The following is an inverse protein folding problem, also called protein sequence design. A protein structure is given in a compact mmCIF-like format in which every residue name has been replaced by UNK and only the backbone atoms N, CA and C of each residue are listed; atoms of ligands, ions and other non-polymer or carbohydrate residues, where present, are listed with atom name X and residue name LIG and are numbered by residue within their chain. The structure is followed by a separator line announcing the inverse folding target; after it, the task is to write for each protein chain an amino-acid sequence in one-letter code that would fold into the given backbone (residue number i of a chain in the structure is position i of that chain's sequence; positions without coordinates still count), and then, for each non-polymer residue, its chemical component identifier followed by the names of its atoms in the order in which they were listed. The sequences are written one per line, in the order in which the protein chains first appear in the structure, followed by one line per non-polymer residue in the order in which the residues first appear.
data_IF_742858521404
#
_entry.id   IF_742858521404
#
_cell.length_a   1.000
_cell.length_b   1.000
_cell.length_c   1.000
_cell.angle_alpha   90.00
_cell.angle_beta   90.00
_cell.angle_gamma   90.00
#
_symmetry.space_group_name_H-M   'P 1'
#
loop_
_entity.id
_entity.type
_entity.pdbx_description
1 polymer ?
#
# COMPACT_ATOMS: atom_id res chain seq x y z
N UNK A 1 69.32 8.55 -1.89
CA UNK A 1 68.43 6.86 -2.17
C UNK A 1 68.15 6.11 -0.95
N UNK A 2 67.26 5.50 -0.62
CA UNK A 2 67.11 3.99 0.21
C UNK A 2 66.05 5.12 1.92
N UNK A 3 64.72 4.85 1.49
CA UNK A 3 63.75 4.70 2.24
C UNK A 3 64.04 3.74 3.68
N UNK A 4 63.70 3.54 4.77
CA UNK A 4 63.23 2.38 5.41
C UNK A 4 61.92 3.32 6.89
N UNK A 5 61.05 2.10 6.34
CA UNK A 5 59.42 2.36 7.07
C UNK A 5 59.62 1.83 8.59
N UNK A 6 59.21 2.96 8.94
CA UNK A 6 58.30 2.50 10.59
C UNK A 6 57.39 1.16 10.63
N UNK A 7 57.46 0.61 11.09
CA UNK A 7 56.34 -0.54 10.95
C UNK A 7 55.39 -0.31 11.64
N UNK A 8 54.22 0.13 12.01
CA UNK A 8 52.66 0.32 13.13
C UNK A 8 52.33 -0.94 13.38
N UNK A 9 52.71 -1.75 14.69
CA UNK A 9 52.21 -2.76 14.89
C UNK A 9 50.64 -2.50 15.40
N UNK A 10 49.80 -2.58 14.82
CA UNK A 10 48.30 -2.77 14.64
C UNK A 10 47.88 -4.10 15.50
N UNK A 11 46.82 -3.81 16.66
CA UNK A 11 47.07 -5.05 17.25
C UNK A 11 45.42 -5.57 16.65
N UNK A 12 45.70 -7.02 16.25
CA UNK A 12 44.58 -7.66 15.56
C UNK A 12 43.47 -7.34 16.14
N UNK A 13 42.41 -6.57 15.13
CA UNK A 13 40.86 -6.17 15.86
C UNK A 13 40.19 -7.93 16.24
N UNK A 14 40.04 -8.64 17.12
CA UNK A 14 39.48 -9.50 17.14
C UNK A 14 38.42 -10.01 16.41
N UNK A 15 38.55 -10.77 15.35
CA UNK A 15 37.71 -11.54 14.41
C UNK A 15 36.38 -11.53 15.24
N UNK A 16 35.43 -11.09 14.40
CA UNK A 16 33.95 -10.95 14.47
C UNK A 16 33.80 -12.34 14.80
N UNK A 17 33.80 -13.31 15.55
CA UNK A 17 33.56 -14.87 15.32
C UNK A 17 32.22 -15.09 15.04
N UNK A 18 31.67 -15.45 14.05
CA UNK A 18 30.72 -16.39 13.74
C UNK A 18 29.57 -17.15 14.73
N UNK A 19 29.65 -16.30 15.62
CA UNK A 19 28.24 -16.55 16.35
C UNK A 19 26.92 -16.45 16.39
N UNK A 20 27.03 -18.09 16.07
CA UNK A 20 25.28 -18.55 16.49
C UNK A 20 24.54 -18.07 15.54
N UNK A 21 24.64 -19.31 14.24
CA UNK A 21 22.72 -19.69 14.23
C UNK A 21 22.35 -19.96 14.93
N UNK A 22 20.78 -19.48 15.05
CA UNK A 22 19.64 -20.12 15.45
C UNK A 22 19.88 -21.06 17.07
N UNK A 23 20.18 -20.48 18.22
CA UNK A 23 18.91 -20.70 19.25
C UNK A 23 18.47 -19.14 19.69
N UNK A 24 17.01 -19.58 19.15
CA UNK A 24 16.30 -18.29 19.40
C UNK A 24 15.80 -18.93 20.73
N UNK A 25 15.86 -18.77 21.70
CA UNK A 25 14.83 -18.95 22.85
C UNK A 25 14.03 -18.58 23.30
N UNK A 26 12.98 -19.81 23.45
CA UNK A 26 11.37 -20.53 22.62
C UNK A 26 10.88 -19.41 23.41
N UNK A 27 10.51 -18.87 24.66
CA UNK A 27 10.24 -17.98 24.76
C UNK A 27 10.09 -16.58 24.11
N UNK A 28 11.45 -16.21 23.37
CA UNK A 28 11.36 -15.22 22.54
C UNK A 28 10.51 -15.28 21.23
N UNK A 29 11.20 -16.04 20.23
CA UNK A 29 9.79 -17.14 19.68
C UNK A 29 8.78 -16.65 19.59
N UNK A 30 8.35 -17.38 20.98
CA UNK A 30 6.93 -17.30 20.90
C UNK A 30 6.24 -15.16 21.02
N UNK A 31 6.92 -15.03 21.56
CA UNK A 31 6.84 -13.75 22.09
C UNK A 31 6.61 -12.50 20.62
N UNK A 32 7.80 -13.18 19.80
CA UNK A 32 7.99 -12.22 18.63
C UNK A 32 6.19 -13.10 17.80
N UNK A 33 5.91 -14.35 17.52
CA UNK A 33 4.79 -14.70 17.14
C UNK A 33 3.55 -13.55 17.29
N UNK A 34 3.49 -14.06 18.49
CA UNK A 34 1.89 -13.16 19.25
C UNK A 34 2.24 -11.30 18.97
N UNK A 35 3.41 -10.88 18.73
CA UNK A 35 3.72 -9.31 18.16
C UNK A 35 2.92 -9.55 17.16
N UNK A 36 4.05 -10.77 15.69
CA UNK A 36 3.25 -10.68 14.51
C UNK A 36 1.66 -10.86 14.58
N UNK A 37 1.10 -11.95 15.42
CA UNK A 37 -0.14 -11.83 14.55
C UNK A 37 -1.42 -10.52 15.01
N UNK A 38 -0.43 -9.56 16.20
CA UNK A 38 -1.50 -8.25 16.18
C UNK A 38 -0.38 -7.02 15.69
N UNK A 39 0.32 -7.40 14.30
CA UNK A 39 0.92 -6.52 13.67
C UNK A 39 0.39 -5.99 11.90
N UNK A 40 0.34 -5.34 11.81
CA UNK A 40 0.24 -4.60 10.57
C UNK A 40 1.35 -4.06 10.21
N UNK A 41 1.35 -4.21 8.67
CA UNK A 41 2.54 -3.25 7.49
C UNK A 41 1.79 -2.45 7.06
N UNK A 42 2.15 -1.18 6.66
CA UNK A 42 1.36 0.00 6.02
C UNK A 42 2.57 0.16 4.66
N UNK A 43 1.89 0.15 3.61
CA UNK A 43 3.36 0.28 2.46
C UNK A 43 2.47 1.58 1.31
N UNK A 44 3.27 2.38 1.43
CA UNK A 44 3.52 3.64 0.10
C UNK A 44 2.42 4.65 0.43
N UNK A 45 2.68 4.29 2.30
CA UNK A 45 2.48 5.96 3.02
C UNK A 45 3.48 6.79 3.09
N UNK A 46 3.28 8.20 2.91
CA UNK A 46 4.45 9.19 2.36
C UNK A 46 5.32 9.48 4.13
N UNK A 47 6.72 9.75 3.59
CA UNK A 47 7.03 9.87 4.83
C UNK A 47 7.04 11.40 5.10
N UNK A 48 7.17 11.96 6.15
CA UNK A 48 7.36 12.92 6.76
C UNK A 48 8.74 14.04 6.54
N UNK A 49 8.86 14.85 5.79
CA UNK A 49 9.73 16.20 5.58
C UNK A 49 10.13 17.01 6.96
N UNK A 50 9.27 16.65 8.13
CA UNK A 50 9.96 17.41 9.44
C UNK A 50 11.14 17.37 9.56
N UNK A 51 11.76 18.30 9.86
CA UNK A 51 13.51 18.97 10.63
C UNK A 51 13.52 17.56 11.67
N UNK A 52 13.06 17.78 12.83
CA UNK A 52 13.16 17.13 13.93
C UNK A 52 12.74 15.74 13.83
N UNK A 53 12.99 14.41 14.23
CA UNK A 53 13.02 12.84 14.37
C UNK A 53 11.72 13.20 15.00
N UNK A 54 11.38 13.49 16.45
CA UNK A 54 9.87 13.54 16.95
C UNK A 54 9.33 14.09 16.32
N UNK A 55 9.29 15.11 15.49
CA UNK A 55 7.81 15.03 14.74
C UNK A 55 7.33 14.32 13.75
N UNK A 56 8.64 13.59 13.38
CA UNK A 56 8.26 12.60 12.29
C UNK A 56 7.80 11.28 12.75
N UNK A 57 8.27 11.13 13.85
CA UNK A 57 7.73 9.97 14.55
C UNK A 57 6.13 10.47 14.74
N UNK A 58 5.55 11.26 15.23
CA UNK A 58 4.30 11.95 15.46
C UNK A 58 3.60 11.90 14.39
N UNK A 59 3.64 12.68 13.43
CA UNK A 59 2.85 12.52 12.40
C UNK A 59 2.98 11.23 11.59
N UNK A 60 4.00 9.95 11.83
CA UNK A 60 3.79 8.64 11.48
C UNK A 60 2.57 8.16 12.37
N UNK A 61 2.82 8.45 13.80
CA UNK A 61 2.02 7.73 14.22
C UNK A 61 0.27 8.58 13.92
N UNK A 62 0.02 9.76 14.03
CA UNK A 62 -0.94 10.70 13.30
C UNK A 62 -1.58 10.02 12.32
N UNK A 63 -0.70 9.69 11.11
CA UNK A 63 -1.37 9.56 10.07
C UNK A 63 -1.92 7.71 10.11
N UNK A 64 -1.20 6.97 10.91
CA UNK A 64 -1.49 5.50 11.56
C UNK A 64 -3.26 5.68 11.98
N UNK A 65 -3.23 6.28 12.83
CA UNK A 65 -4.43 6.58 13.66
C UNK A 65 -5.61 7.02 12.68
N UNK A 66 -5.16 8.35 11.99
CA UNK A 66 -6.24 8.73 10.99
C UNK A 66 -6.65 7.17 10.06
N UNK A 67 -5.46 6.31 9.53
CA UNK A 67 -6.18 5.67 8.82
C UNK A 67 -6.69 4.50 9.57
N UNK A 68 -6.50 3.96 10.47
CA UNK A 68 -7.33 3.47 11.96
C UNK A 68 -8.56 3.69 11.57
N UNK A 69 -9.09 5.17 11.96
CA UNK A 69 -10.47 5.58 12.43
C UNK A 69 -11.20 5.65 10.66
N UNK A 70 -10.92 5.43 9.46
CA UNK A 70 -11.30 5.20 8.33
C UNK A 70 -11.57 3.87 7.92
N UNK A 71 -10.83 3.08 8.75
CA UNK A 71 -11.04 1.61 8.83
C UNK A 71 -12.03 1.22 9.71
N UNK A 72 -12.42 2.09 11.09
CA UNK A 72 -13.47 2.06 12.14
C UNK A 72 -12.96 1.02 12.86
N UNK A 73 -11.64 1.09 13.32
CA UNK A 73 -11.02 0.21 14.39
C UNK A 73 -10.58 1.14 15.67
N UNK A 74 -11.21 0.70 16.40
CA UNK A 74 -11.73 1.81 17.97
C UNK A 74 -10.34 1.05 18.37
N UNK A 75 -8.80 1.17 17.96
CA UNK A 75 -8.00 1.08 19.31
C UNK A 75 -6.86 1.86 18.75
N UNK A 76 -6.00 2.22 19.79
CA UNK A 76 -4.83 2.73 19.72
C UNK A 76 -3.78 1.51 19.37
N UNK A 77 -2.81 1.84 18.12
CA UNK A 77 -1.62 1.08 18.34
C UNK A 77 -0.65 1.20 19.44
N UNK A 78 0.08 0.08 19.85
CA UNK A 78 0.86 0.20 20.65
C UNK A 78 2.46 0.41 20.14
N UNK A 79 2.49 0.08 19.17
CA UNK A 79 3.37 0.93 18.83
C UNK A 79 3.62 1.01 16.93
N UNK A 80 3.66 2.54 16.66
CA UNK A 80 4.50 2.70 15.71
C UNK A 80 5.74 3.08 15.27
N UNK A 81 6.13 2.62 13.85
CA UNK A 81 7.74 3.06 13.47
C UNK A 81 7.86 2.28 11.53
N UNK A 82 8.55 3.21 11.31
CA UNK A 82 8.85 2.87 9.95
C UNK A 82 10.35 1.85 10.25
N UNK A 83 9.97 1.36 9.01
CA UNK A 83 11.04 -0.44 9.06
C UNK A 83 12.32 0.19 8.12
N UNK A 84 13.03 -0.66 8.21
CA UNK A 84 14.77 -0.12 7.44
C UNK A 84 15.33 1.41 7.71
N UNK A 85 16.59 1.59 7.37
CA UNK A 85 17.34 2.20 7.59
C UNK A 85 16.82 3.66 6.48
N UNK A 86 16.51 4.94 6.77
CA UNK A 86 16.37 6.14 6.02
C UNK A 86 17.20 6.66 5.10
N UNK A 87 16.96 6.09 3.82
CA UNK A 87 17.76 7.04 2.48
C UNK A 87 16.90 7.82 1.91
N UNK A 88 17.84 9.10 1.49
CA UNK A 88 16.89 10.32 0.92
C UNK A 88 16.87 10.19 -0.58
N UNK A 89 17.71 9.28 -1.21
CA UNK A 89 17.77 8.73 -2.32
C UNK A 89 16.60 8.00 -2.65
N UNK A 90 15.88 6.95 -1.80
CA UNK A 90 14.71 6.06 -2.45
C UNK A 90 13.92 6.51 -2.47
N UNK A 91 13.12 6.73 -3.85
CA UNK A 91 12.05 7.26 -4.96
C UNK A 91 10.85 6.44 -3.83
N UNK A 92 11.01 5.06 -2.79
CA UNK A 92 9.66 4.98 -1.98
C UNK A 92 9.89 4.95 -0.49
N UNK A 93 8.48 5.12 -0.20
CA UNK A 93 8.53 5.65 1.39
C UNK A 93 8.67 4.16 2.01
N UNK A 94 9.24 3.94 3.30
CA UNK A 94 9.30 2.81 3.90
C UNK A 94 8.35 2.41 4.40
N UNK A 95 8.21 1.25 4.67
CA UNK A 95 7.25 0.65 4.90
C UNK A 95 6.71 0.82 6.75
N UNK A 96 5.40 1.03 6.93
CA UNK A 96 5.29 1.72 8.24
C UNK A 96 4.69 0.69 9.00
N UNK A 97 5.64 0.04 9.91
CA UNK A 97 5.00 -1.05 11.56
C UNK A 97 4.18 -0.83 12.58
N UNK A 98 2.97 -1.00 12.39
CA UNK A 98 1.67 -0.82 13.44
C UNK A 98 1.25 -2.12 13.94
N UNK A 99 1.55 -1.72 15.15
CA UNK A 99 1.71 -2.91 16.70
C UNK A 99 0.15 -2.95 17.14
N UNK A 100 -0.99 -3.89 17.07
CA UNK A 100 -2.08 -3.34 17.65
C UNK A 100 -2.31 -3.65 18.91
N UNK A 101 -3.22 -3.89 20.25
CA UNK A 101 -3.32 -4.29 21.36
C UNK A 101 -3.56 -6.17 21.23
N UNK A 102 -4.67 -5.84 20.38
CA UNK A 102 -4.98 -7.32 20.35
C UNK A 102 -4.59 -8.14 18.64
N UNK A 103 -4.80 -9.59 18.57
CA UNK A 103 -4.76 -9.85 16.97
C UNK A 103 -6.31 -9.35 16.38
N UNK A 104 -7.19 -9.19 17.26
CA UNK A 104 -8.91 -9.27 16.69
C UNK A 104 -8.68 -7.49 16.45
N UNK A 105 -8.01 -6.32 16.44
CA UNK A 105 -7.87 -5.67 16.16
C UNK A 105 -6.99 -5.49 14.53
N UNK A 106 -6.08 -6.29 14.84
CA UNK A 106 -5.60 -6.50 13.06
C UNK A 106 -6.84 -7.11 12.47
N UNK A 107 -7.30 -8.26 12.46
CA UNK A 107 -8.12 -8.71 11.52
C UNK A 107 -9.77 -7.55 11.40
N UNK A 108 -9.67 -7.01 12.57
CA UNK A 108 -10.75 -5.82 11.96
C UNK A 108 -9.85 -4.80 10.79
N UNK A 109 -9.02 -4.33 11.36
CA UNK A 109 -8.24 -3.41 10.43
C UNK A 109 -8.23 -4.22 8.87
N UNK A 110 -7.53 -5.38 8.98
CA UNK A 110 -7.92 -5.92 7.51
C UNK A 110 -8.82 -6.19 6.69
N UNK A 111 -9.74 -6.06 7.58
CA UNK A 111 -11.33 -6.60 7.18
C UNK A 111 -11.79 -5.01 6.60
N UNK A 112 -11.75 -4.20 7.25
CA UNK A 112 -12.48 -2.79 7.01
C UNK A 112 -11.10 -2.21 5.74
N UNK A 113 -9.92 -2.52 5.46
CA UNK A 113 -9.27 -2.08 4.85
C UNK A 113 -9.65 -2.83 3.19
N UNK A 114 -10.36 -4.08 2.98
CA UNK A 114 -10.84 -4.57 2.15
C UNK A 114 -11.87 -3.86 1.66
N UNK A 115 -13.22 -3.75 2.47
CA UNK A 115 -14.18 -2.66 2.28
C UNK A 115 -13.65 -1.27 1.61
N UNK A 116 -12.57 -0.86 2.14
CA UNK A 116 -12.46 0.60 2.30
C UNK A 116 -11.25 1.19 1.62
N UNK A 117 -10.50 0.30 0.69
CA UNK A 117 -9.38 0.24 -0.33
C UNK A 117 -10.04 1.08 -1.29
N UNK A 118 -10.48 0.86 -1.85
CA UNK A 118 -11.23 1.76 -3.32
C UNK A 118 -11.27 3.72 -2.67
N UNK A 119 -12.14 3.73 -1.37
CA UNK A 119 -12.15 5.04 -1.34
C UNK A 119 -10.96 5.37 -0.77
N UNK A 120 -10.08 5.25 0.04
CA UNK A 120 -9.04 5.46 0.73
C UNK A 120 -7.73 6.17 -0.46
N UNK A 121 -7.54 5.14 -1.40
CA UNK A 121 -7.04 4.95 -2.85
C UNK A 121 -7.38 6.48 -4.08
N UNK A 122 -8.39 6.39 -3.63
CA UNK A 122 -9.10 7.76 -4.45
C UNK A 122 -8.29 9.14 -3.88
N UNK A 123 -7.98 8.90 -2.56
CA UNK A 123 -7.11 10.05 -1.95
C UNK A 123 -5.88 10.06 -2.45
N UNK A 124 -5.49 11.57 -3.00
CA UNK A 124 -3.94 11.55 -3.38
C UNK A 124 -2.83 11.23 -2.54
N UNK A 125 -2.81 11.24 -1.31
CA UNK A 125 -1.65 11.03 -0.24
C UNK A 125 -2.01 9.23 0.00
N UNK A 126 -3.05 8.92 -0.37
CA UNK A 126 -2.84 7.41 0.13
C UNK A 126 -3.03 6.68 -1.04
N UNK A 127 -3.40 6.83 -2.12
CA UNK A 127 -3.39 6.21 -3.66
C UNK A 127 -2.34 4.70 -3.69
N UNK A 128 -1.26 5.20 -3.12
CA UNK A 128 -0.58 4.09 -3.41
C UNK A 128 -0.44 3.08 -1.79
N UNK A 129 -1.42 3.30 -1.21
CA UNK A 129 -1.48 2.60 0.33
C UNK A 129 -1.58 1.08 0.15
N UNK A 130 -1.04 0.67 1.12
CA UNK A 130 -1.15 -1.09 1.00
C UNK A 130 -1.18 -1.42 2.46
N UNK A 131 -2.03 -1.69 3.03
CA UNK A 131 -2.17 -2.63 4.35
C UNK A 131 -2.29 -4.32 4.11
N UNK A 132 -1.29 -4.97 4.96
CA UNK A 132 -1.34 -6.14 4.54
C UNK A 132 -0.54 -6.59 6.28
N UNK A 133 -0.65 -8.03 6.49
CA UNK A 133 -0.61 -8.86 8.07
C UNK A 133 1.07 -8.73 7.94
N UNK A 134 1.84 -8.72 9.20
CA UNK A 134 2.82 -9.00 8.92
C UNK A 134 3.13 -10.58 8.98
N UNK A 135 3.91 -10.70 7.81
CA UNK A 135 4.68 -11.99 7.94
C UNK A 135 5.77 -12.90 8.76
N UNK A 136 5.39 -13.63 8.44
CA UNK A 136 7.07 -14.51 8.97
C UNK A 136 8.20 -14.48 7.90
N UNK A 137 9.30 -14.71 8.49
CA UNK A 137 10.39 -14.32 7.24
C UNK A 137 10.44 -15.39 6.30
N UNK A 138 10.36 -16.72 6.45
CA UNK A 138 9.65 -17.55 5.75
C UNK A 138 8.57 -17.42 4.43
N UNK A 139 7.39 -16.59 5.03
CA UNK A 139 6.42 -16.41 4.28
C UNK A 139 6.70 -15.00 3.26
N UNK A 140 7.11 -13.88 4.11
CA UNK A 140 7.97 -12.98 3.07
C UNK A 140 8.65 -13.49 2.49
N UNK A 141 9.58 -14.19 2.32
CA UNK A 141 10.86 -15.32 1.22
C UNK A 141 10.17 -15.29 -0.01
N UNK A 142 8.83 -16.06 0.12
CA UNK A 142 8.06 -17.28 -0.66
C UNK A 142 7.34 -15.85 -1.69
N UNK A 143 6.70 -14.77 -0.43
CA UNK A 143 5.74 -13.80 -1.36
C UNK A 143 6.38 -12.66 -2.24
N UNK A 144 7.74 -12.24 -2.18
CA UNK A 144 8.91 -11.50 -2.55
C UNK A 144 9.31 -12.61 -3.89
N UNK A 145 9.84 -13.78 -3.46
CA UNK A 145 10.11 -14.70 -5.12
C UNK A 145 8.56 -14.96 -5.89
N UNK A 146 7.46 -14.96 -5.35
CA UNK A 146 5.90 -15.10 -6.41
C UNK A 146 5.91 -13.19 -6.89
N UNK A 147 6.10 -12.68 -6.36
CA UNK A 147 6.45 -10.94 -6.71
C UNK A 147 7.18 -11.28 -7.98
N UNK A 148 8.75 -11.55 -7.77
CA UNK A 148 9.45 -11.42 -8.66
C UNK A 148 9.40 -12.48 -9.97
N UNK A 149 8.80 -13.51 -9.61
CA UNK A 149 8.34 -14.35 -10.91
C UNK A 149 7.16 -13.96 -11.55
N UNK A 150 6.00 -13.09 -11.17
CA UNK A 150 5.51 -12.36 -11.53
C UNK A 150 5.81 -11.03 -12.32
N UNK A 151 6.66 -10.71 -12.01
CA UNK A 151 7.08 -9.23 -12.61
C UNK A 151 7.67 -9.67 -14.01
N UNK A 152 8.27 -11.00 -14.24
CA UNK A 152 9.02 -11.69 -15.17
C UNK A 152 7.91 -12.61 -16.02
N UNK A 153 6.91 -12.88 -15.68
CA UNK A 153 5.65 -13.08 -16.46
C UNK A 153 5.10 -11.97 -17.05
N UNK A 154 5.07 -10.68 -16.81
CA UNK A 154 4.29 -9.19 -17.40
C UNK A 154 5.21 -9.28 -18.42
N UNK A 155 5.08 -9.37 -19.51
CA UNK A 155 6.06 -8.72 -20.51
C UNK A 155 5.84 -7.61 -20.90
N UNK A 156 6.74 -6.22 -20.76
CA UNK A 156 6.75 -5.04 -20.48
C UNK A 156 5.81 -4.53 -21.91
N UNK A 157 4.96 -3.45 -21.60
CA UNK A 157 4.21 -2.83 -22.47
C UNK A 157 4.90 -2.51 -23.17
N UNK A 158 4.57 -3.29 -24.47
CA UNK A 158 5.40 -2.90 -26.40
C UNK A 158 4.86 -1.52 -26.22
N UNK A 159 6.04 -0.36 -25.65
CA UNK A 159 5.12 0.76 -26.72
C UNK A 159 4.97 0.50 -28.30
N UNK A 160 3.64 1.26 -28.33
CA UNK A 160 3.37 0.86 -29.92
C UNK A 160 4.54 1.77 -30.34
N UNK A 161 5.46 1.81 -31.26
CA UNK A 161 6.57 2.31 -31.97
C UNK A 161 5.50 3.73 -32.51
N UNK A 162 5.88 5.17 -32.31
CA UNK A 162 5.49 6.32 -32.19
C UNK A 162 6.54 6.58 -33.29
N UNK A 163 6.26 6.43 -34.95
CA UNK A 163 7.22 6.74 -35.61
C UNK A 163 7.01 8.56 -35.42
N UNK A 164 8.31 9.51 -34.94
CA UNK A 164 8.29 11.03 -34.73
C UNK A 164 7.86 11.22 -36.31
N UNK A 165 7.23 12.43 -36.83
CA UNK A 165 7.60 12.94 -38.21
C UNK A 165 8.65 13.92 -38.09
N UNK A 166 9.06 13.51 -39.29
CA UNK A 166 10.33 14.64 -39.32
C UNK A 166 9.71 16.10 -39.62
N UNK A 167 10.54 16.93 -39.07
CA UNK A 167 9.89 18.23 -38.85
C UNK A 167 11.12 19.12 -40.45
N UNK A 168 10.62 19.30 -41.31
CA UNK A 168 10.98 20.20 -42.56
C UNK A 168 10.45 21.65 -42.40
N UNK A 169 10.56 22.92 -42.31
CA UNK A 169 10.69 24.37 -42.77
C UNK A 169 11.45 24.64 -43.72
N UNK A 170 11.45 25.43 -44.62
CA UNK A 170 10.60 26.91 -44.28
C UNK A 170 9.48 27.03 -45.49
N UNK A 171 8.40 28.32 -45.10
CA UNK A 171 7.90 29.35 -45.31
C UNK A 171 7.31 29.51 -46.76
N UNK A 172 6.59 30.56 -47.53
CA UNK A 172 5.26 31.02 -47.04
C UNK A 172 4.00 30.85 -47.63
N UNK A 173 2.71 32.32 -46.35
CA UNK A 173 1.97 32.81 -46.86
C UNK A 173 0.71 32.77 -47.43
N UNK A 174 -0.41 32.93 -46.86
CA UNK A 174 -2.03 33.56 -46.94
C UNK A 174 -2.83 31.88 -46.64
N UNK A 175 -3.93 32.21 -45.93
CA UNK A 175 -5.33 33.18 -46.03
C UNK A 175 -6.44 33.01 -44.90
N UNK A 176 -7.13 34.15 -44.47
CA UNK A 176 -7.61 34.16 -43.30
C UNK A 176 -9.24 33.65 -43.10
N UNK A 177 -9.49 33.29 -41.79
CA UNK A 177 -10.89 33.19 -41.27
C UNK A 177 -11.65 31.56 -41.32
N UNK A 178 -12.43 31.51 -40.22
CA UNK A 178 -12.29 31.15 -38.90
C UNK A 178 -13.38 30.53 -38.61
N UNK A 179 -12.55 29.03 -36.91
CA UNK A 179 -13.59 27.97 -36.56
C UNK A 179 -13.40 28.34 -35.12
N UNK A 180 -14.33 29.02 -34.96
CA UNK A 180 -14.73 29.41 -32.78
C UNK A 180 -16.12 28.72 -32.78
N UNK A 181 -17.03 28.02 -33.71
CA UNK A 181 -18.69 27.98 -33.25
C UNK A 181 -19.02 26.37 -32.69
N UNK A 182 -17.60 25.07 -33.30
CA UNK A 182 -18.00 24.04 -33.40
C UNK A 182 -17.75 23.50 -32.05
N UNK A 183 -16.66 24.22 -31.28
CA UNK A 183 -15.38 23.27 -30.06
C UNK A 183 -16.57 23.57 -28.52
N UNK A 184 -17.39 24.55 -28.79
CA UNK A 184 -18.48 24.76 -27.82
C UNK A 184 -19.58 23.45 -27.51
N UNK A 185 -20.15 23.47 -28.60
CA UNK A 185 -21.05 22.28 -28.73
C UNK A 185 -20.82 21.02 -28.10
N UNK A 186 -19.44 20.41 -28.91
CA UNK A 186 -18.58 18.85 -28.45
C UNK A 186 -18.51 19.02 -26.96
N UNK A 187 -17.68 20.36 -26.48
CA UNK A 187 -17.46 20.39 -24.94
C UNK A 187 -18.96 20.18 -23.89
N UNK A 188 -19.91 20.19 -24.47
CA UNK A 188 -21.43 20.44 -23.77
C UNK A 188 -22.09 18.97 -23.78
N UNK A 189 -21.70 18.38 -24.84
CA UNK A 189 -22.58 16.99 -25.35
C UNK A 189 -21.70 16.05 -24.61
N UNK A 190 -20.02 16.24 -24.17
CA UNK A 190 -19.22 15.20 -23.71
C UNK A 190 -19.62 15.27 -21.79
N UNK A 191 -19.79 16.93 -21.43
CA UNK A 191 -20.04 16.91 -20.12
C UNK A 191 -21.41 15.87 -19.75
N UNK A 192 -22.61 16.55 -20.25
CA UNK A 192 -24.17 15.58 -20.05
C UNK A 192 -23.85 14.02 -20.97
N UNK A 193 -22.93 13.76 -20.72
CA UNK A 193 -22.70 12.40 -20.73
C UNK A 193 -21.93 11.56 -19.77
N UNK A 194 -21.06 12.42 -18.99
CA UNK A 194 -20.54 12.34 -17.93
C UNK A 194 -21.21 12.24 -16.62
N UNK A 195 -22.40 12.90 -16.65
CA UNK A 195 -23.49 13.07 -15.58
C UNK A 195 -24.05 11.72 -15.71
N UNK A 196 -24.58 11.73 -16.95
CA UNK A 196 -25.53 10.93 -17.12
C UNK A 196 -24.76 9.08 -16.43
N UNK A 197 -23.66 9.42 -16.96
CA UNK A 197 -22.82 7.90 -16.39
C UNK A 197 -22.62 7.95 -14.54
N UNK A 198 -22.37 9.20 -14.50
CA UNK A 198 -22.43 9.35 -12.97
C UNK A 198 -23.43 9.05 -11.91
N UNK A 199 -24.78 9.63 -13.10
CA UNK A 199 -25.87 9.06 -11.97
C UNK A 199 -26.24 7.66 -12.14
N UNK A 200 -25.82 6.22 -13.18
CA UNK A 200 -26.12 5.70 -13.66
C UNK A 200 -25.40 4.73 -12.74
N UNK A 201 -24.02 5.42 -11.92
CA UNK A 201 -23.29 4.69 -11.36
C UNK A 201 -23.89 4.76 -9.31
N UNK A 202 -24.54 5.67 -9.32
CA UNK A 202 -25.23 6.18 -8.25
C UNK A 202 -26.64 5.34 -7.90
N UNK A 203 -27.08 5.15 -9.22
CA UNK A 203 -28.05 4.42 -8.74
C UNK A 203 -28.18 2.31 -8.77
N UNK A 204 -26.84 2.21 -9.37
CA UNK A 204 -26.22 1.20 -9.03
C UNK A 204 -25.73 0.39 -8.29
N UNK A 205 -25.34 1.25 -7.18
CA UNK A 205 -24.47 0.99 -5.96
C UNK A 205 -25.81 1.22 -4.84
N UNK A 206 -26.65 1.71 -5.09
CA UNK A 206 -27.88 1.93 -3.88
C UNK A 206 -28.88 1.09 -4.30
N UNK A 207 -28.59 0.11 -5.16
CA UNK A 207 -29.46 -1.23 -5.22
C UNK A 207 -28.82 -1.93 -4.12
N UNK A 208 -29.78 -2.39 -3.04
CA UNK A 208 -29.57 -2.99 -1.98
C UNK A 208 -30.12 -4.21 -2.19
N UNK A 209 -28.95 -5.25 -2.02
CA UNK A 209 -29.36 -7.02 -2.48
C UNK A 209 -31.12 -7.20 -1.89
N UNK A 210 -32.11 -7.60 -3.05
CA UNK A 210 -33.87 -7.78 -2.71
C UNK A 210 -33.23 -8.36 -1.28
N UNK A 211 -33.96 -7.98 -0.28
CA UNK A 211 -34.91 -9.15 1.05
C UNK A 211 -34.33 -10.12 0.61
N UNK A 212 -35.18 -10.96 -0.17
CA UNK A 212 -35.17 -12.28 -0.63
C UNK A 212 -34.03 -13.14 -0.60
N UNK A 213 -32.83 -12.31 -1.13
CA UNK A 213 -31.36 -13.48 -1.13
C UNK A 213 -31.24 -13.35 0.36
N UNK A 214 -30.95 -12.52 0.95
CA UNK A 214 -30.77 -12.69 2.42
C UNK A 214 -31.70 -13.57 3.14
N UNK A 215 -33.05 -13.22 2.77
CA UNK A 215 -33.74 -14.45 3.56
C UNK A 215 -33.40 -15.81 3.14
N UNK A 216 -33.34 -15.96 1.73
CA UNK A 216 -33.06 -17.48 1.27
C UNK A 216 -31.84 -18.13 1.64
N UNK A 217 -30.66 -17.06 2.19
CA UNK A 217 -29.58 -17.64 2.48
C UNK A 217 -29.86 -17.87 3.86
N UNK A 218 -30.34 -16.90 4.69
CA UNK A 218 -30.60 -17.46 6.21
C UNK A 218 -31.65 -18.70 6.41
N UNK A 219 -32.55 -19.11 5.13
CA UNK A 219 -33.13 -20.33 5.28
C UNK A 219 -32.50 -21.32 5.58
N UNK A 220 -31.45 -21.03 4.74
CA UNK A 220 -30.42 -22.35 4.04
C UNK A 220 -29.63 -22.46 5.18
N UNK A 221 -28.67 -21.21 5.71
CA UNK A 221 -27.99 -21.53 7.11
C UNK A 221 -28.97 -21.92 8.15
N UNK A 222 -30.06 -21.99 8.39
CA UNK A 222 -31.11 -22.71 9.71
C UNK A 222 -31.22 -24.05 9.20
N UNK A 223 -31.37 -24.04 8.03
CA UNK A 223 -32.17 -25.60 7.58
C UNK A 223 -30.30 -26.58 8.10
N UNK A 224 -29.31 -25.98 7.20
CA UNK A 224 -28.01 -26.52 7.64
C UNK A 224 -27.31 -26.66 9.08
N UNK A 225 -27.61 -25.85 10.03
CA UNK A 225 -27.39 -25.63 11.52
C UNK A 225 -28.86 -25.67 12.37
N UNK A 226 -29.77 -26.71 12.34
CA UNK A 226 -30.63 -26.07 13.17
C UNK A 226 -30.47 -26.15 14.75
N UNK A 227 -29.23 -26.93 15.27
CA UNK A 227 -29.25 -26.54 16.73
C UNK A 227 -28.34 -25.39 17.54
N UNK A 228 -28.27 -24.72 16.45
CA UNK A 228 -27.80 -23.25 16.55
C UNK A 228 -28.94 -22.41 16.92
N UNK A 229 -29.66 -22.95 16.35
CA UNK A 229 -31.30 -21.73 16.23
C UNK A 229 -32.59 -22.38 17.21
N UNK A 230 -32.30 -23.75 17.85
CA UNK A 230 -32.94 -24.05 18.88
C UNK A 230 -32.42 -24.05 20.17
N UNK A 231 -32.58 -22.68 21.07
CA UNK A 231 -32.48 -22.97 22.35
C UNK A 231 -34.06 -22.39 23.35
#
# INVERSE_FOLDING_TARGET
MKRTNTTNDTPPQPKRSMASALDLDPINAALAEQERQRTLVFIGLPESNAIRPSERVQEDREAATKILDHLEVEAQATAVFRLGRYDPQRTTPRPLKVVMPTPTHQHLALGGWKRARARLRSQQNLAHLFIRPALSKEQLKKEYEERARKRQQIPAPVAPAVQLPQTNAPTPANEVEPEQKKASEDSSKMLEALEKSILNSYETLNSFPPTDIILREMQSIKKKYPHLFNK
#
